data_IF_064026745670
#
_entry.id   IF_064026745670
#
_cell.length_a   1.000
_cell.length_b   1.000
_cell.length_c   1.000
_cell.angle_alpha   90.00
_cell.angle_beta   90.00
_cell.angle_gamma   90.00
#
_symmetry.space_group_name_H-M   'P 1'
#
loop_
_entity.id
_entity.type
_entity.pdbx_description
1 polymer ?
#
# COMPACT_ATOMS: atom_id res chain seq x y z
N UNK A 1 -9.69 -27.29 -16.99
CA UNK A 1 -9.52 -27.72 -15.43
C UNK A 1 -8.79 -27.15 -14.21
N UNK A 2 -9.06 -26.98 -13.52
CA UNK A 2 -7.87 -26.48 -12.81
C UNK A 2 -7.15 -27.31 -11.95
N UNK A 3 -5.62 -26.94 -12.23
CA UNK A 3 -4.93 -27.76 -11.45
C UNK A 3 -4.86 -27.65 -10.32
N UNK A 4 -4.24 -28.66 -9.16
CA UNK A 4 -4.47 -28.32 -7.80
C UNK A 4 -3.48 -27.21 -7.09
N UNK A 5 -2.29 -26.65 -8.28
CA UNK A 5 -1.66 -25.13 -7.84
C UNK A 5 -2.49 -24.29 -8.11
N UNK A 6 -3.69 -24.12 -8.99
CA UNK A 6 -4.46 -23.31 -9.47
C UNK A 6 -5.60 -22.90 -8.09
N UNK A 7 -6.08 -24.28 -7.76
CA UNK A 7 -6.66 -24.05 -6.40
C UNK A 7 -5.70 -23.54 -5.30
N UNK A 8 -4.43 -23.90 -4.83
CA UNK A 8 -3.95 -23.53 -3.80
C UNK A 8 -3.60 -22.03 -4.15
N UNK A 9 -3.13 -21.46 -4.92
CA UNK A 9 -3.18 -20.04 -5.25
C UNK A 9 -4.39 -19.22 -5.29
N UNK A 10 -5.94 -19.69 -5.81
CA UNK A 10 -7.03 -19.08 -5.44
C UNK A 10 -7.45 -19.23 -3.79
N UNK A 11 -6.91 -20.17 -3.15
CA UNK A 11 -7.41 -20.26 -1.77
C UNK A 11 -6.24 -19.29 -1.13
N UNK A 12 -4.96 -19.13 -1.35
CA UNK A 12 -4.04 -17.74 -0.84
C UNK A 12 -5.23 -16.50 -1.17
N UNK A 13 -5.65 -16.30 -2.69
CA UNK A 13 -6.51 -15.09 -2.77
C UNK A 13 -7.41 -14.87 -1.82
N UNK A 14 -8.51 -15.91 -1.43
CA UNK A 14 -8.89 -16.10 -0.97
C UNK A 14 -9.03 -15.88 0.65
N UNK A 15 -8.21 -16.23 1.10
CA UNK A 15 -7.35 -15.73 2.75
C UNK A 15 -7.43 -14.52 2.61
N UNK A 16 -6.24 -13.51 1.61
CA UNK A 16 -5.80 -12.68 1.60
C UNK A 16 -6.95 -11.75 1.51
N UNK A 17 -8.15 -11.48 0.68
CA UNK A 17 -9.61 -11.53 0.83
C UNK A 17 -10.13 -11.07 2.46
N UNK A 18 -10.02 -12.15 3.09
CA UNK A 18 -10.86 -12.85 4.64
C UNK A 18 -10.17 -11.32 5.37
N UNK A 19 -8.50 -11.92 5.28
CA UNK A 19 -7.78 -10.92 6.28
C UNK A 19 -8.14 -9.44 5.80
N UNK A 20 -7.54 -8.83 4.53
CA UNK A 20 -7.85 -7.78 4.50
C UNK A 20 -9.13 -6.76 5.39
N UNK A 21 -10.49 -7.71 5.04
CA UNK A 21 -11.60 -7.10 6.00
C UNK A 21 -11.36 -7.34 7.55
N UNK A 22 -10.62 -8.00 7.83
CA UNK A 22 -10.13 -8.48 9.23
C UNK A 22 -9.26 -7.22 9.38
N UNK A 23 -8.36 -7.08 9.06
CA UNK A 23 -7.71 -5.95 9.14
C UNK A 23 -8.29 -4.59 9.27
N UNK A 24 -9.49 -4.47 7.98
CA UNK A 24 -10.07 -3.13 7.95
C UNK A 24 -11.04 -3.03 9.06
N UNK A 25 -11.55 -4.24 9.75
CA UNK A 25 -12.11 -3.75 10.98
C UNK A 25 -11.85 -3.54 11.95
N UNK A 26 -10.39 -4.46 12.03
CA UNK A 26 -9.36 -3.91 13.51
C UNK A 26 -8.66 -2.24 13.46
N UNK A 27 -8.43 -2.01 12.61
CA UNK A 27 -7.82 -0.86 12.24
C UNK A 27 -8.45 0.70 11.95
N UNK A 28 -9.93 -0.02 10.95
CA UNK A 28 -10.59 1.63 10.86
C UNK A 28 -12.18 1.30 11.08
N UNK A 29 -12.46 0.68 12.64
CA UNK A 29 -13.82 0.45 12.80
C UNK A 29 -14.59 1.40 12.35
N UNK A 30 -14.37 2.55 12.67
CA UNK A 30 -15.49 3.34 11.99
C UNK A 30 -15.84 3.44 10.58
N UNK A 31 -14.99 2.95 9.85
CA UNK A 31 -14.77 2.77 8.51
C UNK A 31 -15.15 1.93 7.69
N UNK A 32 -15.30 0.65 8.58
CA UNK A 32 -15.91 -1.13 8.07
C UNK A 32 -17.42 -0.89 8.46
N UNK A 33 -18.03 -1.65 7.71
CA UNK A 33 -19.61 -1.66 7.50
C UNK A 33 -19.69 -3.40 7.93
N UNK A 34 -20.42 -3.81 8.10
CA UNK A 34 -21.17 -5.28 7.65
C UNK A 34 -22.40 -5.41 7.02
N UNK A 35 -22.53 -5.91 6.35
CA UNK A 35 -23.98 -6.30 5.29
C UNK A 35 -25.24 -6.44 6.34
N UNK A 36 -24.92 -6.41 7.38
CA UNK A 36 -26.20 -7.07 8.16
C UNK A 36 -26.54 -5.40 8.84
N UNK A 37 -25.70 -4.39 8.76
CA UNK A 37 -25.76 -3.08 9.14
C UNK A 37 -27.29 -2.28 8.86
N UNK A 38 -27.14 -2.68 6.95
CA UNK A 38 -28.22 -2.16 6.27
C UNK A 38 -29.68 -2.85 7.34
N UNK A 39 -29.85 -3.74 7.97
CA UNK A 39 -30.65 -4.31 8.47
C UNK A 39 -31.37 -4.09 10.19
N UNK A 40 -30.46 -3.54 10.61
CA UNK A 40 -30.22 -3.26 11.78
C UNK A 40 -30.60 -1.48 11.55
N UNK A 41 -30.60 -0.85 10.61
CA UNK A 41 -30.45 0.46 10.67
C UNK A 41 -29.45 1.56 10.61
N UNK A 42 -28.21 1.09 11.10
CA UNK A 42 -27.32 1.61 11.25
C UNK A 42 -26.86 2.91 9.80
N UNK A 43 -26.08 3.61 10.08
CA UNK A 43 -26.22 4.73 9.36
C UNK A 43 -24.71 4.54 8.00
N UNK A 44 -24.95 3.31 7.15
CA UNK A 44 -23.93 3.08 6.49
C UNK A 44 -23.42 4.63 5.25
N UNK A 45 -22.39 4.87 5.48
CA UNK A 45 -21.90 6.40 4.94
C UNK A 45 -21.18 6.14 3.69
N UNK A 46 -21.28 6.64 2.94
CA UNK A 46 -20.81 6.90 1.34
C UNK A 46 -19.44 6.43 1.19
N UNK A 47 -18.46 6.67 2.46
CA UNK A 47 -17.21 6.84 2.53
C UNK A 47 -16.56 5.19 3.03
N UNK A 48 -17.54 4.63 3.69
CA UNK A 48 -17.51 3.33 3.73
C UNK A 48 -17.50 2.14 2.82
N UNK A 49 -18.24 2.56 1.58
CA UNK A 49 -18.70 1.93 0.37
C UNK A 49 -18.04 2.27 -0.73
N UNK A 50 -16.78 3.05 -0.75
CA UNK A 50 -15.59 3.75 -1.39
C UNK A 50 -14.93 2.96 -1.13
N UNK A 51 -14.37 2.96 0.16
CA UNK A 51 -12.91 2.18 1.00
C UNK A 51 -13.12 0.96 0.61
N UNK A 52 -14.41 0.17 0.88
CA UNK A 52 -14.57 -1.29 0.24
C UNK A 52 -14.33 -1.51 -1.30
N UNK A 53 -14.82 -0.82 -1.58
CA UNK A 53 -14.65 -0.94 -3.39
C UNK A 53 -13.38 -0.44 -3.59
N UNK A 54 -12.40 0.49 -2.92
CA UNK A 54 -11.24 1.05 -3.36
C UNK A 54 -9.94 -0.38 -2.86
N UNK A 55 -10.39 -1.52 -1.44
CA UNK A 55 -9.61 -2.20 -1.15
C UNK A 55 -9.98 -3.78 -2.05
N UNK A 56 -11.34 -3.89 -2.69
CA UNK A 56 -11.11 -4.85 -3.91
C UNK A 56 -10.76 -4.68 -5.05
N UNK A 57 -10.42 -3.13 -5.11
CA UNK A 57 -9.70 -2.62 -6.72
C UNK A 57 -8.44 -3.04 -6.37
N UNK A 58 -7.81 -2.87 -5.11
CA UNK A 58 -6.25 -2.86 -4.62
C UNK A 58 -6.50 -4.47 -4.87
N UNK A 59 -7.39 -4.94 -4.14
CA UNK A 59 -6.64 -7.07 -4.20
C UNK A 59 -6.79 -7.77 -5.45
N UNK A 60 -7.83 -7.18 -6.44
CA UNK A 60 -7.34 -7.41 -8.07
C UNK A 60 -6.40 -7.22 -8.75
N UNK A 61 -6.15 -6.10 -8.75
CA UNK A 61 -4.68 -5.31 -8.95
C UNK A 61 -4.08 -6.16 -8.53
N UNK A 62 -2.88 -6.46 -7.00
CA UNK A 62 -2.03 -6.70 -6.51
C UNK A 62 -2.27 -8.24 -6.90
N UNK A 63 -3.45 -8.92 -6.90
CA UNK A 63 -3.49 -10.27 -7.48
C UNK A 63 -3.01 -10.79 -8.85
N UNK A 64 -3.86 -9.91 -9.54
CA UNK A 64 -3.26 -10.15 -10.95
C UNK A 64 -2.06 -9.74 -11.74
N UNK A 65 -1.50 -8.46 -11.05
CA UNK A 65 -0.32 -8.84 -11.08
C UNK A 65 0.78 -9.69 -10.45
N UNK A 66 0.61 -10.80 -9.58
CA UNK A 66 1.10 -12.13 -8.94
C UNK A 66 0.80 -12.41 -9.57
N UNK A 67 -0.05 -13.44 -10.42
CA UNK A 67 -0.13 -14.50 -11.01
C UNK A 67 -0.76 -14.44 -12.19
N UNK A 68 -1.34 -13.23 -12.95
CA UNK A 68 -1.46 -12.91 -14.28
C UNK A 68 -2.56 -14.00 -14.44
N UNK A 69 -3.60 -14.57 -13.87
CA UNK A 69 -4.22 -15.27 -14.58
C UNK A 69 -5.50 -15.03 -13.89
N UNK A 70 -6.52 -14.52 -14.94
CA UNK A 70 -8.00 -13.71 -14.76
C UNK A 70 -8.71 -15.07 -13.68
N UNK A 71 -8.50 -16.33 -13.83
CA UNK A 71 -9.13 -17.31 -13.67
C UNK A 71 -9.14 -17.62 -12.12
N UNK A 72 -7.99 -17.46 -11.98
CA UNK A 72 -7.00 -17.87 -10.68
C UNK A 72 -7.75 -16.85 -9.59
N UNK A 73 -7.76 -15.29 -10.24
CA UNK A 73 -8.30 -14.35 -9.57
C UNK A 73 -9.03 -14.66 -9.19
N UNK A 74 -10.56 -14.77 -9.69
CA UNK A 74 -11.61 -14.69 -9.50
C UNK A 74 -12.67 -15.50 -8.69
N UNK A 75 -12.04 -16.79 -9.34
CA UNK A 75 -12.24 -18.10 -8.46
C UNK A 75 -11.64 -17.53 -6.96
N UNK A 76 -10.39 -16.93 -6.66
CA UNK A 76 -10.34 -16.10 -4.90
C UNK A 76 -11.16 -15.34 -4.75
N UNK A 77 -11.67 -14.44 -5.70
CA UNK A 77 -12.39 -13.75 -4.93
C UNK A 77 -14.01 -14.13 -4.76
N UNK A 78 -14.38 -15.00 -5.62
CA UNK A 78 -15.53 -15.92 -5.61
C UNK A 78 -15.76 -16.43 -4.10
N UNK A 79 -14.18 -17.41 -3.95
CA UNK A 79 -14.35 -18.23 -2.83
C UNK A 79 -13.93 -17.51 -1.11
N UNK A 80 -13.30 -16.48 -1.44
CA UNK A 80 -12.74 -15.16 -0.49
C UNK A 80 -14.25 -14.91 -0.28
N UNK A 81 -15.14 -14.51 -0.76
CA UNK A 81 -16.42 -13.59 -0.44
C UNK A 81 -17.33 -14.74 0.14
N UNK A 82 -17.38 -15.91 -0.87
CA UNK A 82 -18.16 -16.75 0.50
C UNK A 82 -17.82 -17.53 1.53
N UNK A 83 -16.53 -17.20 1.48
CA UNK A 83 -15.69 -17.29 3.30
C UNK A 83 -16.24 -16.05 4.11
N UNK A 84 -16.41 -15.12 3.63
CA UNK A 84 -16.67 -14.06 4.59
C UNK A 84 -18.62 -13.94 5.12
N UNK A 85 -19.45 -14.85 3.63
CA UNK A 85 -20.71 -14.56 4.02
C UNK A 85 -21.53 -16.03 4.64
N UNK A 86 -20.50 -16.88 4.55
CA UNK A 86 -20.92 -18.67 5.00
C UNK A 86 -21.83 -18.40 6.25
N UNK A 87 -20.88 -17.89 7.05
CA UNK A 87 -21.53 -18.00 8.55
C UNK A 87 -22.68 -17.73 8.64
N UNK A 88 -23.16 -16.11 8.23
CA UNK A 88 -24.47 -15.24 8.25
C UNK A 88 -25.35 -16.19 7.32
N UNK A 89 -25.07 -17.12 6.49
CA UNK A 89 -25.85 -17.70 5.28
C UNK A 89 -26.63 -19.24 6.24
N UNK A 90 -25.40 -19.95 6.75
CA UNK A 90 -25.79 -21.52 7.71
C UNK A 90 -26.68 -21.10 8.65
N UNK A 91 -26.51 -20.27 9.69
CA UNK A 91 -26.78 -19.83 10.91
C UNK A 91 -27.09 -18.22 11.22
N UNK A 92 -28.16 -17.85 10.40
CA UNK A 92 -28.63 -16.27 10.66
C UNK A 92 -29.44 -16.21 12.01
N UNK A 93 -29.68 -16.75 12.65
CA UNK A 93 -30.34 -16.56 13.52
C UNK A 93 -29.33 -15.77 14.77
N UNK A 94 -27.65 -16.82 14.86
CA UNK A 94 -27.06 -16.37 15.57
C UNK A 94 -26.21 -15.54 15.07
N UNK A 95 -26.32 -14.63 14.06
CA UNK A 95 -26.42 -13.26 13.52
C UNK A 95 -26.79 -11.81 14.04
N UNK A 96 -27.62 -11.65 14.40
CA UNK A 96 -28.84 -11.07 15.25
C UNK A 96 -29.09 -11.21 16.00
N UNK A 97 -28.64 -9.88 16.98
CA UNK A 97 -28.95 -10.21 18.82
C UNK A 97 -30.44 -10.01 19.19
N UNK A 98 -31.24 -9.63 17.80
CA UNK A 98 -33.00 -9.81 18.19
C UNK A 98 -34.14 -10.80 17.36
N UNK A 99 -34.60 -11.00 17.70
CA UNK A 99 -35.41 -12.00 17.08
C UNK A 99 -36.46 -11.60 15.71
N UNK A 100 -35.17 -11.81 14.27
CA UNK A 100 -35.74 -11.46 13.74
C UNK A 100 -36.76 -12.14 12.80
N UNK A 101 -37.68 -11.46 11.53
CA UNK A 101 -39.10 -12.02 11.05
C UNK A 101 -38.23 -12.81 10.10
N UNK A 102 -39.02 -14.20 8.98
CA UNK A 102 -38.66 -14.88 8.16
C UNK A 102 -38.00 -13.49 6.94
N UNK A 103 -38.91 -13.06 7.03
CA UNK A 103 -38.62 -11.57 5.53
C UNK A 103 -37.73 -11.19 5.53
N UNK A 104 -37.04 -10.00 7.31
CA UNK A 104 -35.42 -10.00 7.55
C UNK A 104 -34.41 -10.98 7.30
N UNK A 105 -34.77 -12.36 7.42
CA UNK A 105 -33.59 -13.52 6.84
C UNK A 105 -33.52 -13.56 5.45
N UNK A 106 -34.59 -13.76 5.08
CA UNK A 106 -34.82 -13.91 3.53
C UNK A 106 -33.87 -12.58 2.92
N UNK A 107 -33.96 -11.02 3.37
CA UNK A 107 -33.51 -9.80 2.70
C UNK A 107 -32.31 -9.85 3.41
N UNK A 108 -31.28 -10.73 4.45
CA UNK A 108 -29.93 -10.66 4.57
C UNK A 108 -29.48 -11.66 3.85
N UNK A 109 -30.09 -12.99 3.64
CA UNK A 109 -29.38 -13.89 2.59
C UNK A 109 -29.08 -12.96 1.22
N UNK A 110 -30.45 -12.39 0.50
CA UNK A 110 -30.29 -11.37 -0.66
C UNK A 110 -28.85 -10.46 -0.83
N UNK A 111 -29.21 -10.01 0.50
CA UNK A 111 -27.81 -8.35 0.56
C UNK A 111 -26.70 -9.22 0.62
N UNK A 112 -26.32 -10.51 1.13
CA UNK A 112 -24.93 -11.10 1.70
C UNK A 112 -24.45 -11.99 0.19
N UNK A 113 -25.62 -12.33 -1.13
CA UNK A 113 -25.76 -12.47 -2.05
C UNK A 113 -25.17 -11.75 -3.43
N UNK A 114 -25.74 -10.18 -3.08
CA UNK A 114 -25.46 -9.44 -3.52
C UNK A 114 -23.73 -8.25 -3.53
N UNK A 115 -23.57 -8.95 -1.90
CA UNK A 115 -22.26 -8.48 -1.65
C UNK A 115 -20.95 -9.92 -2.41
N UNK A 116 -21.40 -10.60 -2.52
CA UNK A 116 -20.68 -11.84 -3.22
C UNK A 116 -20.71 -10.61 -4.96
N UNK A 117 -22.01 -10.53 -5.84
CA UNK A 117 -21.69 -10.63 -6.94
C UNK A 117 -21.01 -9.04 -7.16
N UNK A 118 -21.21 -8.03 -5.84
CA UNK A 118 -20.22 -6.57 -6.02
C UNK A 118 -18.99 -6.56 -5.85
N UNK A 119 -18.69 -8.08 -5.22
CA UNK A 119 -17.26 -7.82 -5.30
C UNK A 119 -16.30 -8.70 -5.98
N UNK A 120 -16.81 -9.58 -6.46
CA UNK A 120 -16.45 -10.54 -8.24
C UNK A 120 -16.28 -9.09 -8.68
N UNK A 121 -17.99 -8.42 -9.29
CA UNK A 121 -17.88 -7.68 -10.27
C UNK A 121 -16.56 -6.71 -10.07
N UNK A 122 -15.99 -6.14 -8.98
CA UNK A 122 -14.94 -5.52 -8.64
C UNK A 122 -13.91 -5.59 -8.91
N UNK A 123 -13.91 -6.60 -8.48
CA UNK A 123 -12.78 -7.69 -8.92
C UNK A 123 -12.16 -7.59 -10.40
N UNK A 124 -13.09 -8.13 -10.78
CA UNK A 124 -13.25 -8.22 -13.04
C UNK A 124 -13.13 -6.71 -13.34
N UNK A 125 -13.53 -6.17 -12.36
CA UNK A 125 -13.83 -4.49 -13.39
C UNK A 125 -11.87 -3.81 -13.27
N UNK A 126 -11.59 -4.33 -11.84
CA UNK A 126 -9.81 -4.20 -11.88
C UNK A 126 -8.82 -4.87 -12.40
N UNK A 127 -9.60 -5.80 -13.24
CA UNK A 127 -8.33 -7.01 -14.25
C UNK A 127 -8.51 -5.82 -15.54
N UNK A 128 -9.79 -5.49 -15.79
CA UNK A 128 -10.16 -4.90 -17.04
C UNK A 128 -9.38 -3.58 -16.88
N UNK A 129 -8.90 -2.77 -16.52
CA UNK A 129 -8.07 -1.47 -16.19
C UNK A 129 -7.64 -1.37 -15.42
N UNK A 130 -6.49 -2.51 -15.24
CA UNK A 130 -5.60 -3.09 -15.36
C UNK A 130 -4.70 -2.38 -16.32
N UNK A 131 -3.96 -2.99 -17.44
CA UNK A 131 -3.39 -2.00 -18.49
C UNK A 131 -3.74 -0.67 -18.48
N UNK A 132 -4.82 -0.24 -18.56
CA UNK A 132 -5.32 1.62 -18.13
C UNK A 132 -4.17 1.90 -17.18
N UNK A 133 -4.48 1.31 -16.14
CA UNK A 133 -4.08 2.11 -14.69
C UNK A 133 -2.15 2.22 -14.47
N UNK A 134 -1.95 0.20 -15.14
CA UNK A 134 -0.60 -0.35 -14.95
C UNK A 134 0.47 0.73 -16.19
N UNK A 135 -0.14 1.47 -17.07
CA UNK A 135 0.41 1.54 -17.97
C UNK A 135 0.41 3.00 -17.83
N UNK A 136 -0.40 4.11 -17.47
CA UNK A 136 -1.04 5.22 -16.82
C UNK A 136 0.02 5.72 -15.85
N UNK A 137 -0.20 4.67 -14.60
CA UNK A 137 0.84 4.45 -13.37
C UNK A 137 2.41 4.23 -13.59
N UNK A 138 2.52 3.84 -14.27
CA UNK A 138 3.96 3.56 -15.17
C UNK A 138 4.58 4.69 -15.67
N UNK A 139 4.02 5.29 -16.90
CA UNK A 139 4.26 6.46 -17.37
C UNK A 139 4.33 7.43 -16.50
N UNK A 140 3.58 7.48 -15.58
CA UNK A 140 3.87 8.91 -14.13
C UNK A 140 4.57 8.48 -13.03
N UNK A 141 5.02 7.16 -13.31
CA UNK A 141 5.99 6.83 -11.99
C UNK A 141 7.77 6.70 -12.41
N UNK A 142 7.14 6.66 -13.70
CA UNK A 142 8.87 7.04 -15.06
C UNK A 142 8.66 8.72 -15.10
N UNK A 143 7.69 9.28 -15.19
CA UNK A 143 7.97 10.89 -15.34
C UNK A 143 8.66 11.18 -14.01
N UNK A 144 8.03 10.89 -12.55
CA UNK A 144 8.04 11.30 -11.93
C UNK A 144 9.72 10.56 -10.87
N UNK A 145 9.86 9.49 -10.96
CA UNK A 145 11.33 9.34 -10.91
C UNK A 145 11.87 9.89 -11.77
N UNK A 146 11.78 10.25 -12.73
CA UNK A 146 12.64 10.65 -13.67
C UNK A 146 13.05 12.25 -13.60
N UNK A 147 11.90 13.20 -13.14
CA UNK A 147 11.83 14.16 -12.59
C UNK A 147 12.46 14.56 -11.33
N UNK A 148 11.85 14.10 -10.56
CA UNK A 148 12.16 14.33 -8.92
C UNK A 148 13.05 12.98 -7.84
N UNK A 149 13.45 12.04 -8.87
CA UNK A 149 14.03 11.07 -8.55
C UNK A 149 15.39 11.71 -7.43
N UNK A 150 16.04 12.73 -7.82
CA UNK A 150 17.02 13.48 -7.51
C UNK A 150 16.42 14.14 -6.60
N UNK A 151 15.33 14.63 -6.58
CA UNK A 151 14.68 15.55 -4.94
C UNK A 151 14.13 14.85 -3.99
N UNK A 152 13.74 13.68 -4.53
CA UNK A 152 13.21 12.33 -3.23
C UNK A 152 14.75 11.66 -2.89
N UNK A 153 15.47 11.40 -3.53
CA UNK A 153 16.83 11.04 -2.98
C UNK A 153 17.21 12.30 -1.92
N UNK A 154 17.74 13.82 -2.29
CA UNK A 154 17.79 14.71 -1.48
C UNK A 154 16.95 14.64 -0.33
N UNK A 155 15.54 14.81 -0.56
CA UNK A 155 14.52 14.50 0.82
C UNK A 155 14.62 13.24 1.47
N UNK A 156 15.41 12.06 1.02
CA UNK A 156 15.49 10.66 1.88
C UNK A 156 16.41 10.55 2.46
N UNK A 157 17.82 11.83 1.93
CA UNK A 157 19.30 11.42 2.02
C UNK A 157 19.99 12.49 2.52
N UNK A 158 19.27 13.35 2.46
CA UNK A 158 19.36 14.82 3.20
C UNK A 158 18.78 15.75 3.60
N UNK A 159 18.49 15.86 4.95
CA UNK A 159 19.74 15.88 5.78
C UNK A 159 19.12 15.85 7.02
N UNK A 160 19.57 15.99 7.89
CA UNK A 160 20.09 17.34 8.78
C UNK A 160 21.49 17.18 9.47
N UNK A 161 22.12 17.86 8.95
CA UNK A 161 23.99 18.19 9.35
C UNK A 161 24.89 19.36 8.14
N UNK A 162 23.96 20.62 7.65
CA UNK A 162 24.52 21.24 6.29
C UNK A 162 25.42 22.49 7.22
N UNK A 163 25.25 22.66 8.58
CA UNK A 163 25.81 23.41 9.45
C UNK A 163 26.90 22.85 10.07
N UNK A 164 26.97 21.83 10.39
CA UNK A 164 28.51 21.10 10.96
C UNK A 164 29.01 20.56 9.66
N UNK A 165 28.97 20.74 8.63
CA UNK A 165 29.63 19.83 7.64
C UNK A 165 30.18 21.15 7.01
N UNK A 166 29.66 22.30 6.81
CA UNK A 166 29.96 23.32 6.31
C UNK A 166 31.35 24.03 7.78
N UNK A 167 31.05 24.14 8.76
CA UNK A 167 32.15 23.74 9.51
C UNK A 167 33.12 23.39 10.10
N UNK A 168 33.27 21.81 9.39
CA UNK A 168 34.02 20.64 9.27
C UNK A 168 35.01 20.92 7.78
N UNK A 169 34.38 21.55 6.94
CA UNK A 169 35.15 21.81 5.75
C UNK A 169 35.99 23.13 6.05
N UNK A 170 35.45 24.23 6.47
CA UNK A 170 36.05 25.65 6.86
C UNK A 170 36.96 25.76 7.75
N UNK A 171 36.90 24.58 8.41
CA UNK A 171 38.07 23.85 9.50
C UNK A 171 39.16 23.10 9.05
N UNK A 172 39.11 22.49 8.03
CA UNK A 172 40.29 21.36 7.56
C UNK A 172 40.74 22.23 6.35
N UNK A 173 39.73 23.44 5.49
CA UNK A 173 40.39 24.17 4.32
C UNK A 173 41.47 25.26 5.48
N UNK A 174 41.19 26.17 6.46
CA UNK A 174 42.08 26.68 7.26
C UNK A 174 43.01 26.34 7.81
N UNK A 175 42.88 24.88 8.82
CA UNK A 175 44.31 24.28 9.14
C UNK A 175 45.20 23.81 8.38
N UNK A 176 44.47 23.86 6.46
CA UNK A 176 45.65 23.41 5.78
C UNK A 176 46.28 24.75 4.95
N UNK A 177 45.82 26.09 5.03
CA UNK A 177 45.89 27.35 4.62
C UNK A 177 47.44 27.91 5.46
N UNK A 178 46.67 27.45 6.71
CA UNK A 178 47.95 27.60 7.72
C UNK A 178 49.26 27.27 8.19
N UNK A 179 49.01 26.08 8.01
CA UNK A 179 50.28 24.88 7.79
C UNK A 179 50.66 24.85 6.07
N UNK A 180 50.69 25.98 4.99
CA UNK A 180 51.58 25.95 3.57
C UNK A 180 51.71 27.46 4.24
N UNK A 181 51.12 28.72 4.46
CA UNK A 181 51.90 29.79 5.06
C UNK A 181 53.00 29.48 6.27
N UNK A 182 52.76 28.53 7.17
CA UNK A 182 54.44 27.96 8.22
C UNK A 182 55.15 27.76 7.24
N UNK A 183 55.15 27.18 6.69
CA UNK A 183 56.37 26.01 5.45
C UNK A 183 56.68 27.11 4.71
N UNK A 184 55.72 27.97 4.03
CA UNK A 184 56.62 29.22 3.46
C UNK A 184 57.09 30.41 4.06
N UNK A 185 56.81 30.81 5.25
CA UNK A 185 57.67 31.54 6.27
C UNK A 185 58.56 30.59 6.52
N UNK A 186 58.86 29.64 7.08
CA UNK A 186 59.92 28.77 7.46
C UNK A 186 61.06 28.64 6.17
N UNK A 187 60.65 28.69 5.32
CA UNK A 187 61.25 28.39 3.72
C UNK A 187 61.92 30.32 3.90
N UNK A 188 61.15 30.71 3.76
CA UNK A 188 61.92 32.26 3.31
C UNK A 188 63.29 32.44 4.44
N UNK A 189 62.50 32.42 5.80
CA UNK A 189 63.77 32.75 6.80
C UNK A 189 64.88 31.66 6.90
N UNK A 190 64.63 30.51 6.48
CA UNK A 190 65.85 29.36 5.70
C UNK A 190 67.04 29.50 5.03
N UNK A 191 66.65 30.88 4.19
CA UNK A 191 67.09 30.61 2.79
C UNK A 191 68.22 32.13 3.49
N UNK A 192 67.72 33.04 4.22
CA UNK A 192 68.49 34.30 4.60
C UNK A 192 69.72 33.91 5.45
N UNK A 193 70.06 32.69 5.97
CA UNK A 193 71.21 32.69 6.57
C UNK A 193 72.21 31.71 6.07
N UNK A 194 72.75 31.95 4.80
CA UNK A 194 73.52 30.90 3.85
C UNK A 194 74.03 31.65 3.16
N UNK A 195 74.17 33.23 2.92
CA UNK A 195 74.74 34.32 2.27
C UNK A 195 75.38 35.08 3.09
N UNK A 196 76.26 35.23 3.57
CA UNK A 196 77.45 35.95 4.10
C UNK A 196 78.69 35.14 4.07
N UNK A 197 79.49 35.57 3.15
CA UNK A 197 81.09 35.17 3.43
C UNK A 197 81.30 35.74 2.53
#
# INVERSE_FOLDING_TARGET
MYSIYNLLCSLAIALTFVIMFMIQRKLTPLKYYSTLQFIKGENVTFLMVIIRIFMLLILGFSSYTIFSDVKIVLLGAIVGSILIVWPVVLNPRESFEVYITKKEVLLSIILHLLFVVSAVSIVYTSIIFYDLIFNFALNQLINVFNNYFVIILFAVFGFPSTNKFKDMLNRKVYERSDRELEKLEESQYGYGKNEVL
#
